data_IF_348716754353
#
_entry.id   IF_348716754353
#
_cell.length_a   1.000
_cell.length_b   1.000
_cell.length_c   1.000
_cell.angle_alpha   90.00
_cell.angle_beta   90.00
_cell.angle_gamma   90.00
#
_symmetry.space_group_name_H-M   'P 1'
#
loop_
_entity.id
_entity.type
_entity.pdbx_description
1 polymer ?
#
# COMPACT_ATOMS: atom_id res chain seq x y z
N UNK A 1 -1.09 37.05 10.66
CA UNK A 1 -0.83 36.39 12.22
C UNK A 1 -1.28 34.82 11.92
N UNK A 2 -0.81 33.38 11.46
CA UNK A 2 -1.03 32.50 11.18
C UNK A 2 -1.73 31.49 12.60
N UNK A 3 -2.94 31.44 12.68
CA UNK A 3 -3.28 31.39 13.54
C UNK A 3 -3.18 29.70 14.00
N UNK A 4 -2.60 29.46 14.76
CA UNK A 4 -2.15 28.73 16.51
C UNK A 4 -3.08 27.48 16.14
N UNK A 5 -4.53 27.82 16.08
CA UNK A 5 -5.56 26.52 16.20
C UNK A 5 -5.08 25.41 14.83
N UNK A 6 -5.01 26.34 13.49
CA UNK A 6 -4.68 25.70 12.34
C UNK A 6 -3.53 24.55 12.61
N UNK A 7 -2.05 25.00 13.08
CA UNK A 7 -1.10 24.30 13.39
C UNK A 7 -1.50 23.44 14.59
N UNK A 8 -2.18 23.21 15.70
CA UNK A 8 -2.05 22.51 16.26
C UNK A 8 -3.10 21.01 16.15
N UNK A 9 -4.41 21.63 15.17
CA UNK A 9 -4.71 20.25 14.25
C UNK A 9 -4.37 19.52 13.43
N UNK A 10 -3.29 20.22 12.79
CA UNK A 10 -2.30 19.76 11.66
C UNK A 10 -1.40 19.17 12.68
N UNK A 11 -1.23 19.46 13.52
CA UNK A 11 0.30 18.34 14.23
C UNK A 11 -0.47 16.95 15.12
N UNK A 12 -1.73 17.39 15.27
CA UNK A 12 -2.63 15.93 15.99
C UNK A 12 -2.94 15.19 14.83
N UNK A 13 -3.18 15.47 13.96
CA UNK A 13 -3.47 14.65 12.63
C UNK A 13 -2.49 13.80 11.59
N UNK A 14 -0.74 14.93 12.06
CA UNK A 14 0.28 14.60 11.51
C UNK A 14 0.46 13.55 12.43
N UNK A 15 0.14 13.22 13.82
CA UNK A 15 0.97 12.35 14.78
C UNK A 15 -0.49 11.01 14.12
N UNK A 16 -1.59 11.20 14.10
CA UNK A 16 -2.57 9.83 13.97
C UNK A 16 -1.89 9.44 12.48
N UNK A 17 -1.66 9.91 11.15
CA UNK A 17 -1.31 9.56 10.25
C UNK A 17 -0.14 9.22 10.41
N UNK A 18 0.66 9.33 11.05
CA UNK A 18 2.32 8.44 11.06
C UNK A 18 2.03 7.49 11.90
N UNK A 19 0.98 7.10 12.82
CA UNK A 19 0.65 6.13 13.57
C UNK A 19 0.01 5.08 12.49
N UNK A 20 -1.09 5.88 11.65
CA UNK A 20 -1.32 4.86 10.70
C UNK A 20 -0.58 4.46 9.48
N UNK A 21 0.22 5.11 9.13
CA UNK A 21 1.36 4.89 7.93
C UNK A 21 2.49 3.51 8.64
N UNK A 22 2.66 3.66 9.50
CA UNK A 22 3.68 2.29 10.71
C UNK A 22 2.50 1.22 10.94
N UNK A 23 1.37 1.69 11.02
CA UNK A 23 0.35 0.44 11.42
C UNK A 23 0.23 -0.54 9.59
N UNK A 24 0.12 0.44 8.79
CA UNK A 24 -0.55 0.11 7.71
C UNK A 24 1.22 -0.74 6.82
N UNK A 25 2.27 -0.32 7.39
CA UNK A 25 3.79 -0.65 6.68
C UNK A 25 3.52 -2.54 7.69
N UNK A 26 3.61 -2.40 8.81
CA UNK A 26 3.18 -3.37 9.79
C UNK A 26 2.24 -4.85 9.20
N UNK A 27 1.48 -4.32 8.60
CA UNK A 27 0.39 -5.10 7.92
C UNK A 27 0.33 -5.26 6.55
N UNK A 28 1.27 -5.02 6.03
CA UNK A 28 1.88 -4.95 4.51
C UNK A 28 2.80 -6.06 4.30
N UNK A 29 3.58 -5.76 5.70
CA UNK A 29 4.65 -6.68 5.69
C UNK A 29 3.83 -8.21 6.42
N UNK A 30 3.10 -8.25 7.39
CA UNK A 30 2.39 -9.45 7.62
C UNK A 30 1.59 -9.86 6.91
N UNK A 31 1.34 -9.43 6.14
CA UNK A 31 0.08 -10.45 4.78
C UNK A 31 1.00 -10.37 3.64
N UNK A 32 2.32 -10.10 3.90
CA UNK A 32 3.43 -10.56 2.57
C UNK A 32 4.43 -11.64 3.31
N UNK A 33 4.53 -11.86 4.05
CA UNK A 33 4.92 -13.31 5.22
C UNK A 33 4.51 -14.01 5.23
N UNK A 34 2.36 -14.18 5.52
CA UNK A 34 1.35 -14.65 5.89
C UNK A 34 1.33 -15.86 4.65
N UNK A 35 1.57 -17.34 5.35
CA UNK A 35 1.47 -18.48 4.32
C UNK A 35 0.17 -18.00 3.34
N UNK A 36 -0.59 -17.95 2.61
CA UNK A 36 -1.20 -17.52 1.73
C UNK A 36 -1.20 -17.42 0.26
N UNK A 37 -1.72 -18.28 -0.85
CA UNK A 37 -1.84 -18.57 -2.56
C UNK A 37 -1.52 -17.00 -2.72
N UNK A 38 -0.70 -16.55 -3.74
CA UNK A 38 -0.35 -15.41 -4.31
C UNK A 38 -1.43 -15.09 -5.29
N UNK A 39 -1.60 -13.88 -5.40
CA UNK A 39 -2.62 -13.61 -6.67
C UNK A 39 -2.36 -14.34 -8.08
N UNK A 40 -2.87 -15.03 -8.84
CA UNK A 40 -2.55 -14.92 -10.31
C UNK A 40 -2.16 -13.69 -11.41
N UNK A 41 -1.07 -14.23 -11.88
CA UNK A 41 -0.77 -13.03 -12.32
C UNK A 41 -1.79 -12.45 -13.20
N UNK A 42 -2.75 -12.91 -14.04
CA UNK A 42 -4.10 -12.07 -14.54
C UNK A 42 -4.87 -11.37 -13.71
N UNK A 43 -5.30 -11.83 -12.36
CA UNK A 43 -5.28 -10.70 -11.62
C UNK A 43 -4.50 -9.73 -10.65
N UNK A 44 -2.96 -9.84 -11.05
CA UNK A 44 -2.54 -8.98 -9.92
C UNK A 44 -2.24 -7.58 -11.65
N UNK A 45 -2.78 -8.04 -12.12
CA UNK A 45 -2.92 -7.11 -13.40
C UNK A 45 -4.18 -6.46 -13.65
N UNK A 46 -5.45 -7.16 -13.50
CA UNK A 46 -6.17 -7.07 -13.22
C UNK A 46 -6.28 -5.30 -12.60
N UNK A 47 -5.65 -5.93 -10.95
CA UNK A 47 -5.95 -4.89 -9.82
C UNK A 47 -4.85 -3.87 -9.96
N UNK A 48 -3.85 -4.33 -10.65
CA UNK A 48 -2.34 -2.86 -11.37
C UNK A 48 -3.38 -2.21 -12.27
N UNK A 49 -4.09 -2.72 -12.97
CA UNK A 49 -4.69 -2.44 -14.59
C UNK A 49 -3.62 -2.10 -15.28
N UNK A 50 -3.01 -3.32 -15.27
CA UNK A 50 -1.43 -3.32 -16.07
C UNK A 50 -2.19 -4.00 -17.20
N UNK A 51 -1.91 -3.18 -18.68
CA UNK A 51 -2.69 -4.35 -19.98
C UNK A 51 -1.31 -5.65 -19.83
N UNK A 52 -1.86 -6.83 -20.00
CA UNK A 52 -1.07 -7.67 -19.85
C UNK A 52 0.59 -7.91 -20.64
N UNK A 53 1.18 -7.04 -20.76
CA UNK A 53 2.45 -7.43 -21.90
C UNK A 53 2.43 -9.28 -22.26
N UNK A 54 1.93 -9.11 -23.49
CA UNK A 54 2.40 -10.82 -23.52
C UNK A 54 3.56 -11.79 -23.03
N UNK A 55 2.74 -12.49 -22.04
CA UNK A 55 3.88 -14.00 -21.59
C UNK A 55 5.07 -14.38 -22.83
N UNK A 56 5.23 -13.02 -23.79
CA UNK A 56 6.74 -14.12 -24.60
C UNK A 56 7.57 -13.95 -24.08
N UNK A 57 7.74 -15.70 -23.50
CA UNK A 57 9.46 -16.16 -23.27
C UNK A 57 9.06 -16.89 -21.84
N UNK A 58 8.66 -17.84 -21.05
CA UNK A 58 8.81 -18.69 -20.68
C UNK A 58 8.98 -20.17 -21.08
N UNK A 59 8.93 -20.46 -22.39
CA UNK A 59 9.19 -21.79 -22.57
C UNK A 59 10.47 -22.94 -21.77
N UNK A 60 9.87 -23.87 -21.03
CA UNK A 60 10.81 -25.23 -20.67
C UNK A 60 10.02 -26.18 -21.07
#
# INVERSE_FOLDING_TARGET
MRCVAGLRSTTVQDHVALVEIELCGELMIAASAADGERLSPDLIDEVLKVEPEGRAGGGG
#
